data_IF_142927731995
#
_entry.id   IF_142927731995
#
_cell.length_a   1.000
_cell.length_b   1.000
_cell.length_c   1.000
_cell.angle_alpha   90.00
_cell.angle_beta   90.00
_cell.angle_gamma   90.00
#
_symmetry.space_group_name_H-M   'P 1'
#
loop_
_entity.id
_entity.type
_entity.pdbx_description
1 polymer ?
#
# COMPACT_ATOMS: atom_id res chain seq x y z
N UNK A 1 19.38 -15.14 -3.26
CA UNK A 1 20.40 -14.22 -4.02
C UNK A 1 18.86 -13.43 -4.77
N UNK A 2 18.11 -14.09 -5.71
CA UNK A 2 16.83 -13.45 -5.72
C UNK A 2 16.28 -12.47 -4.48
N UNK A 3 15.96 -12.78 -3.59
CA UNK A 3 15.26 -12.42 -2.79
C UNK A 3 15.96 -10.67 -2.47
N UNK A 4 17.25 -10.50 -2.24
CA UNK A 4 18.47 -9.78 -2.04
C UNK A 4 18.33 -8.43 -3.14
N UNK A 5 18.19 -8.99 -4.22
CA UNK A 5 18.14 -7.66 -5.60
C UNK A 5 16.37 -7.29 -5.28
N UNK A 6 15.36 -8.22 -5.07
CA UNK A 6 13.96 -7.37 -4.78
C UNK A 6 14.28 -6.68 -4.13
N UNK A 7 14.63 -6.84 -2.48
CA UNK A 7 14.53 -6.06 -1.67
C UNK A 7 15.53 -4.69 -1.95
N UNK A 8 16.41 -4.52 -3.11
CA UNK A 8 17.20 -3.33 -3.45
C UNK A 8 16.53 -2.65 -3.73
N UNK A 9 15.90 -2.98 -5.23
CA UNK A 9 14.49 -2.38 -5.89
C UNK A 9 13.49 -1.78 -5.46
N UNK A 10 12.81 -2.50 -4.74
CA UNK A 10 11.66 -1.79 -4.02
C UNK A 10 11.96 -0.65 -2.80
N UNK A 11 13.12 -0.60 -2.34
CA UNK A 11 13.80 0.45 -1.08
C UNK A 11 14.18 1.41 -2.02
N UNK A 12 14.88 1.60 -3.61
CA UNK A 12 15.01 2.79 -4.14
C UNK A 12 13.75 3.15 -4.51
N UNK A 13 12.65 2.37 -4.97
CA UNK A 13 11.32 3.09 -5.73
C UNK A 13 10.38 3.70 -4.37
N UNK A 14 10.58 2.93 -3.13
CA UNK A 14 9.88 3.74 -2.19
C UNK A 14 10.67 5.01 -1.66
N UNK A 15 11.69 5.36 -1.47
CA UNK A 15 12.79 6.54 -1.41
C UNK A 15 12.61 7.48 -2.56
N UNK A 16 12.63 6.70 -3.65
CA UNK A 16 11.94 8.32 -4.58
C UNK A 16 10.79 8.86 -4.60
N UNK A 17 9.64 8.01 -4.33
CA UNK A 17 8.23 8.22 -4.46
C UNK A 17 8.66 9.14 -2.87
N UNK A 18 9.24 9.07 -1.65
CA UNK A 18 9.12 9.57 -0.44
C UNK A 18 9.54 11.05 -0.95
N UNK A 19 10.61 11.31 -2.02
CA UNK A 19 11.49 12.12 -2.18
C UNK A 19 10.48 13.21 -3.07
N UNK A 20 10.15 12.59 -4.00
CA UNK A 20 8.80 12.89 -4.88
C UNK A 20 7.60 13.39 -4.02
N UNK A 21 7.20 12.89 -2.91
CA UNK A 21 6.30 13.83 -2.34
C UNK A 21 6.79 14.60 -1.47
N UNK A 22 8.21 14.94 -1.03
CA UNK A 22 8.87 15.91 -0.02
C UNK A 22 8.30 17.18 -0.97
N UNK A 23 8.80 16.68 -2.43
CA UNK A 23 9.26 17.80 -3.35
C UNK A 23 7.98 18.59 -3.75
N UNK A 24 6.88 17.97 -4.21
CA UNK A 24 5.18 18.02 -4.31
C UNK A 24 5.05 19.21 -3.29
N UNK A 25 5.06 18.46 -1.74
CA UNK A 25 4.65 19.22 -0.64
C UNK A 25 5.66 20.69 -0.55
N UNK A 26 6.92 20.78 -0.82
CA UNK A 26 7.35 22.09 -0.83
C UNK A 26 7.55 22.86 -2.16
N UNK A 27 6.90 22.37 -2.99
CA UNK A 27 6.77 22.88 -4.71
C UNK A 27 5.95 24.05 -4.16
N UNK A 28 6.15 25.27 -4.83
CA UNK A 28 5.32 26.81 -4.72
C UNK A 28 4.79 26.81 -6.49
N UNK A 29 3.84 27.87 -6.16
CA UNK A 29 3.15 28.07 -7.40
C UNK A 29 4.05 28.63 -8.20
N UNK A 30 4.19 28.27 -9.31
CA UNK A 30 4.83 28.67 -10.87
C UNK A 30 4.39 30.63 -11.11
N UNK A 31 5.45 31.02 -11.11
CA UNK A 31 4.89 32.45 -10.97
C UNK A 31 4.91 32.63 -12.52
N UNK A 32 4.37 34.33 -12.51
CA UNK A 32 4.04 34.34 -14.31
C UNK A 32 5.18 34.25 -15.13
N UNK A 33 4.19 33.45 -16.07
CA UNK A 33 5.92 33.17 -16.95
C UNK A 33 7.05 32.11 -16.72
N UNK A 34 7.07 31.93 -15.72
CA UNK A 34 7.61 30.76 -14.87
C UNK A 34 7.57 28.77 -16.07
N UNK A 35 8.22 28.53 -16.89
CA UNK A 35 8.37 27.12 -17.45
C UNK A 35 8.85 26.54 -16.89
N UNK A 36 9.17 26.21 -15.06
CA UNK A 36 10.28 25.89 -14.16
C UNK A 36 9.21 24.18 -14.33
N UNK A 37 10.02 23.36 -14.41
CA UNK A 37 9.55 21.87 -14.17
C UNK A 37 8.90 21.22 -12.29
N UNK A 38 9.60 22.68 -11.67
CA UNK A 38 9.46 22.29 -9.88
C UNK A 38 8.30 22.95 -9.67
N UNK A 39 7.60 23.91 -10.07
CA UNK A 39 6.58 24.58 -9.15
C UNK A 39 5.63 23.62 -10.16
N UNK A 40 3.98 24.28 -8.93
CA UNK A 40 2.67 23.69 -8.91
C UNK A 40 1.95 24.78 -10.35
N UNK A 41 1.55 23.69 -10.89
CA UNK A 41 0.79 24.96 -12.17
C UNK A 41 -0.83 24.74 -12.23
N UNK A 42 -1.59 25.32 -12.20
CA UNK A 42 -2.71 25.60 -11.72
C UNK A 42 -3.30 25.88 -13.61
N UNK A 43 -3.88 25.10 -13.50
CA UNK A 43 -4.46 25.12 -14.89
C UNK A 43 -6.14 24.90 -14.82
N UNK A 44 -6.56 25.92 -15.50
CA UNK A 44 -8.14 26.33 -15.91
C UNK A 44 -8.53 25.35 -17.17
N UNK A 45 -9.71 24.65 -16.69
CA UNK A 45 -9.87 23.65 -17.47
C UNK A 45 -11.51 23.46 -17.75
N UNK A 46 -12.27 22.73 -18.62
CA UNK A 46 -13.46 22.56 -18.51
C UNK A 46 -13.54 20.87 -19.21
N UNK A 47 -14.75 20.64 -18.31
CA UNK A 47 -15.36 19.36 -18.15
C UNK A 47 -15.79 18.91 -19.62
N UNK A 48 -15.25 18.11 -20.83
CA UNK A 48 -15.72 17.96 -22.30
C UNK A 48 -17.19 16.86 -21.75
N UNK A 49 -17.10 15.68 -21.12
CA UNK A 49 -17.97 14.97 -21.12
C UNK A 49 -17.73 14.49 -19.78
N UNK A 50 -18.92 14.92 -19.10
CA UNK A 50 -18.63 14.45 -17.68
C UNK A 50 -20.47 13.33 -17.62
N UNK A 51 -20.25 11.97 -17.21
CA UNK A 51 -21.37 11.15 -16.76
C UNK A 51 -21.66 11.09 -15.48
N UNK A 52 -22.66 11.45 -15.05
CA UNK A 52 -23.82 11.45 -13.81
C UNK A 52 -23.45 10.16 -13.07
N UNK A 53 -22.99 9.25 -13.51
CA UNK A 53 -23.06 7.80 -13.49
C UNK A 53 -21.62 6.96 -13.32
N UNK A 54 -20.68 8.14 -13.52
CA UNK A 54 -19.29 7.30 -14.17
C UNK A 54 -18.10 7.64 -13.41
N UNK A 55 -17.31 7.20 -12.62
CA UNK A 55 -16.14 7.55 -11.98
C UNK A 55 -14.98 7.66 -13.32
N UNK A 56 -16.10 8.12 -14.36
CA UNK A 56 -14.66 8.92 -15.69
C UNK A 56 -15.32 9.93 -16.25
N UNK A 57 -14.64 10.79 -16.59
CA UNK A 57 -14.68 11.92 -17.24
C UNK A 57 -13.44 12.81 -17.96
N UNK A 58 -14.30 13.27 -19.02
CA UNK A 58 -12.78 14.02 -20.10
C UNK A 58 -13.02 15.32 -19.74
N UNK A 59 -11.55 15.84 -19.92
CA UNK A 59 -11.02 16.95 -19.53
C UNK A 59 -10.87 17.57 -21.31
N UNK A 60 -11.59 18.94 -21.47
CA UNK A 60 -10.90 19.82 -22.54
C UNK A 60 -9.56 20.91 -22.41
N UNK A 61 -8.63 20.64 -22.93
CA UNK A 61 -7.55 21.60 -22.44
C UNK A 61 -6.15 20.99 -23.18
N UNK A 62 -4.96 22.07 -22.50
CA UNK A 62 -3.87 22.15 -23.46
C UNK A 62 -3.23 20.59 -22.92
N UNK A 63 -2.63 20.41 -23.64
CA UNK A 63 -2.22 18.46 -24.16
C UNK A 63 -1.20 18.13 -22.66
N UNK A 64 -0.92 18.77 -21.61
CA UNK A 64 -0.83 18.95 -20.07
C UNK A 64 -2.15 17.98 -19.44
N UNK A 65 -3.20 18.55 -19.95
CA UNK A 65 -4.44 18.53 -19.08
C UNK A 65 -5.33 17.96 -19.81
N UNK A 66 -5.90 17.43 -21.14
CA UNK A 66 -7.03 17.11 -22.22
C UNK A 66 -6.25 15.50 -21.78
N UNK A 67 -7.75 15.00 -21.86
CA UNK A 67 -7.78 13.25 -21.65
C UNK A 67 -8.91 12.97 -20.45
N UNK A 68 -9.13 11.67 -20.67
CA UNK A 68 -10.07 10.66 -19.77
C UNK A 68 -9.06 10.66 -18.47
N UNK A 69 -10.26 10.54 -17.32
CA UNK A 69 -9.72 11.10 -16.06
C UNK A 69 -10.42 9.77 -15.77
N UNK A 70 -10.10 8.50 -14.75
CA UNK A 70 -10.67 7.87 -14.17
C UNK A 70 -10.79 8.35 -12.47
N UNK A 71 -11.40 8.24 -11.80
CA UNK A 71 -11.75 8.65 -10.36
C UNK A 71 -11.61 7.16 -9.71
N UNK A 72 -11.35 6.70 -8.67
CA UNK A 72 -11.59 5.38 -7.76
C UNK A 72 -12.37 5.91 -6.59
N UNK A 73 -13.85 6.00 -6.34
CA UNK A 73 -14.34 6.82 -5.13
C UNK A 73 -14.42 7.89 -4.87
N UNK A 74 -14.92 8.76 -6.06
CA UNK A 74 -15.12 10.08 -5.54
C UNK A 74 -15.49 10.77 -4.55
N UNK A 75 -14.93 12.23 -3.86
CA UNK A 75 -16.18 12.94 -2.96
C UNK A 75 -17.28 13.16 -3.76
N UNK A 76 -17.88 12.88 -2.30
CA UNK A 76 -19.53 13.47 -2.86
C UNK A 76 -19.43 14.65 -3.99
N UNK A 77 -18.40 15.98 -3.75
CA UNK A 77 -17.87 17.18 -4.07
C UNK A 77 -17.49 17.08 -5.66
N UNK A 78 -17.33 15.73 -6.10
CA UNK A 78 -16.58 15.38 -7.71
C UNK A 78 -17.61 14.51 -8.35
N UNK A 79 -18.26 13.72 -7.47
CA UNK A 79 -19.11 12.88 -8.04
C UNK A 79 -20.40 13.14 -9.03
N UNK A 80 -20.56 14.45 -9.10
CA UNK A 80 -21.89 15.17 -9.96
C UNK A 80 -21.37 16.14 -10.98
N UNK A 81 -19.94 15.57 -11.22
CA UNK A 81 -19.40 16.56 -12.48
C UNK A 81 -20.28 16.68 -13.63
N UNK A 82 -20.47 17.97 -14.30
CA UNK A 82 -21.51 18.25 -14.87
C UNK A 82 -20.22 18.43 -16.40
N UNK A 83 -20.94 18.33 -17.54
CA UNK A 83 -20.43 19.00 -18.99
C UNK A 83 -20.84 20.32 -19.02
N UNK A 84 -19.25 21.09 -18.98
CA UNK A 84 -18.92 22.82 -19.32
C UNK A 84 -18.70 23.06 -17.14
N UNK A 85 -18.49 22.47 -16.87
CA UNK A 85 -18.16 23.07 -15.58
C UNK A 85 -16.76 23.27 -15.29
N UNK A 86 -16.15 24.33 -14.85
CA UNK A 86 -14.92 24.89 -15.07
C UNK A 86 -14.54 23.67 -13.35
N UNK A 87 -12.90 22.90 -13.62
CA UNK A 87 -11.98 22.49 -13.01
C UNK A 87 -10.48 23.20 -13.21
N UNK A 88 -9.97 23.39 -12.03
CA UNK A 88 -8.73 23.66 -12.18
C UNK A 88 -7.79 22.05 -11.46
N UNK A 89 -7.24 21.99 -12.61
CA UNK A 89 -6.19 20.63 -12.20
C UNK A 89 -4.49 21.72 -12.27
N UNK A 90 -4.26 20.92 -10.78
CA UNK A 90 -2.88 21.15 -10.66
C UNK A 90 -1.70 19.86 -11.37
N UNK A 91 -0.62 20.71 -11.59
CA UNK A 91 -0.07 19.96 -12.67
C UNK A 91 1.34 20.12 -12.15
N UNK A 92 2.23 19.40 -11.76
CA UNK A 92 3.44 19.31 -11.32
C UNK A 92 4.75 18.31 -11.85
N UNK A 93 5.86 18.57 -12.75
CA UNK A 93 6.60 17.63 -13.10
C UNK A 93 6.12 17.05 -14.38
N UNK A 94 4.94 17.69 -14.64
CA UNK A 94 4.00 16.92 -16.23
C UNK A 94 3.15 16.35 -16.05
N UNK A 95 3.14 15.70 -14.75
CA UNK A 95 2.05 14.77 -13.76
C UNK A 95 0.90 15.38 -13.09
N UNK A 96 -0.33 15.40 -13.46
CA UNK A 96 -1.73 15.45 -13.01
C UNK A 96 -2.04 15.16 -11.44
N UNK A 97 -1.59 15.77 -10.41
CA UNK A 97 -1.67 15.81 -9.26
C UNK A 97 -2.70 15.88 -8.17
N UNK A 98 -3.63 17.40 -8.37
CA UNK A 98 -5.03 17.58 -8.10
C UNK A 98 -6.08 17.87 -9.27
N UNK A 99 -7.21 17.65 -8.79
CA UNK A 99 -8.70 18.46 -9.30
C UNK A 99 -8.92 19.13 -8.69
N UNK A 100 -9.51 20.48 -8.45
CA UNK A 100 -10.36 20.90 -7.64
C UNK A 100 -11.24 21.54 -8.71
N UNK A 101 -12.67 21.75 -8.00
CA UNK A 101 -14.02 21.95 -8.55
C UNK A 101 -14.11 23.55 -7.83
N UNK A 102 -14.14 24.48 -8.74
CA UNK A 102 -13.99 25.75 -8.48
C UNK A 102 -15.57 25.90 -7.68
N UNK A 103 -16.83 25.61 -8.47
CA UNK A 103 -17.99 26.00 -7.88
C UNK A 103 -17.96 25.16 -6.22
N UNK A 104 -17.51 24.46 -6.15
CA UNK A 104 -17.69 23.70 -4.15
C UNK A 104 -16.50 23.85 -3.87
N UNK A 105 -15.38 24.16 -4.44
CA UNK A 105 -13.84 24.21 -3.75
C UNK A 105 -13.58 22.78 -3.56
N UNK A 106 -14.08 22.11 -3.87
CA UNK A 106 -14.03 20.38 -3.55
C UNK A 106 -12.28 19.84 -4.30
N UNK A 107 -11.46 19.46 -3.41
CA UNK A 107 -9.95 19.54 -4.20
C UNK A 107 -9.53 17.72 -4.06
N UNK A 108 -9.24 17.37 -4.73
CA UNK A 108 -9.12 15.71 -4.81
C UNK A 108 -8.00 15.57 -5.93
N UNK A 109 -6.44 14.74 -4.75
CA UNK A 109 -5.77 13.93 -5.51
C UNK A 109 -5.89 12.74 -6.52
N UNK A 110 -5.04 12.88 -7.69
CA UNK A 110 -5.44 11.82 -8.68
C UNK A 110 -4.82 10.68 -8.08
N UNK A 111 -4.80 9.69 -8.89
CA UNK A 111 -3.78 8.32 -8.71
C UNK A 111 -2.63 8.76 -9.24
N UNK A 112 -2.19 9.49 -10.03
CA UNK A 112 -0.90 10.14 -10.97
C UNK A 112 -0.33 10.98 -9.48
N UNK A 113 -0.71 10.93 -8.63
CA UNK A 113 0.10 12.12 -7.77
C UNK A 113 0.93 11.51 -6.76
N UNK A 114 2.20 11.33 -6.80
CA UNK A 114 3.29 10.88 -5.32
C UNK A 114 2.61 9.97 -4.44
N UNK A 115 1.39 11.02 -3.95
CA UNK A 115 1.13 10.65 -2.49
C UNK A 115 -0.20 9.41 -2.93
N UNK A 116 -0.71 9.11 -4.15
CA UNK A 116 -1.20 7.54 -4.31
C UNK A 116 -0.68 6.36 -4.06
N UNK A 117 0.70 6.43 -4.47
CA UNK A 117 1.08 5.34 -4.31
C UNK A 117 1.65 4.71 -3.18
N UNK A 118 2.08 5.75 -1.85
CA UNK A 118 2.82 5.32 -1.25
C UNK A 118 1.78 4.20 0.08
N UNK A 119 0.47 3.85 -0.51
CA UNK A 119 -0.06 3.24 0.52
C UNK A 119 0.23 2.00 0.49
N UNK A 120 0.37 1.89 -1.18
CA UNK A 120 0.73 0.13 -1.51
C UNK A 120 1.77 -0.23 -1.33
N UNK A 121 3.11 0.47 -1.54
CA UNK A 121 4.43 0.58 -0.91
C UNK A 121 4.77 0.05 0.45
N UNK A 122 4.16 0.73 1.38
CA UNK A 122 4.38 0.45 2.69
C UNK A 122 3.16 -0.65 3.19
N UNK A 123 2.68 -0.97 2.43
CA UNK A 123 1.71 -2.22 2.74
C UNK A 123 2.46 -2.96 2.29
N UNK A 124 3.55 -2.97 0.80
CA UNK A 124 4.27 -4.28 0.93
C UNK A 124 5.70 -4.33 1.59
N UNK A 125 6.19 -3.36 2.47
CA UNK A 125 7.23 -3.30 3.28
C UNK A 125 6.55 -4.29 4.08
N UNK A 126 5.44 -3.59 4.62
CA UNK A 126 5.00 -4.45 5.96
C UNK A 126 4.67 -5.99 5.94
N UNK A 127 4.18 -6.64 4.83
CA UNK A 127 4.07 -7.64 4.25
C UNK A 127 5.86 -8.37 4.24
N UNK A 128 6.63 -7.70 3.52
CA UNK A 128 7.91 -8.51 3.54
C UNK A 128 8.64 -8.64 4.77
N UNK A 129 8.55 -7.60 5.50
CA UNK A 129 9.02 -7.60 7.58
C UNK A 129 8.19 -8.48 7.67
N UNK A 130 7.28 -8.52 7.56
CA UNK A 130 5.96 -9.75 9.09
C UNK A 130 6.47 -10.97 7.81
N UNK A 131 6.55 -11.40 6.96
CA UNK A 131 7.18 -12.56 6.40
C UNK A 131 8.75 -12.70 7.25
N UNK A 132 9.40 -12.01 7.19
CA UNK A 132 10.45 -12.29 7.42
C UNK A 132 10.99 -12.40 8.72
N UNK A 133 10.08 -11.61 9.65
CA UNK A 133 10.16 -12.26 10.70
C UNK A 133 9.70 -13.70 11.08
N UNK A 134 8.86 -13.86 10.24
CA UNK A 134 8.07 -15.11 10.69
C UNK A 134 9.78 -16.44 10.35
N UNK A 135 9.77 -16.28 9.23
CA UNK A 135 11.30 -16.98 8.80
C UNK A 135 11.63 -16.98 10.00
N UNK A 136 12.35 -16.00 10.67
CA UNK A 136 13.04 -15.71 11.55
C UNK A 136 13.11 -16.46 12.75
N UNK A 137 11.87 -16.24 13.27
CA UNK A 137 11.48 -17.35 14.73
C UNK A 137 11.42 -18.36 13.99
N UNK A 138 11.12 -18.94 12.80
CA UNK A 138 11.32 -20.47 12.51
C UNK A 138 12.50 -20.54 12.95
N UNK A 139 12.95 -20.46 11.98
CA UNK A 139 14.63 -20.53 12.11
C UNK A 139 15.49 -20.70 13.49
N UNK A 140 14.93 -19.79 14.71
CA UNK A 140 15.04 -20.01 15.64
C UNK A 140 14.83 -20.63 16.77
N UNK A 141 13.20 -20.80 16.13
CA UNK A 141 13.01 -22.40 17.35
C UNK A 141 13.46 -23.64 16.94
N UNK A 142 13.71 -23.73 15.33
CA UNK A 142 14.12 -24.79 15.09
C UNK A 142 15.88 -24.86 15.65
N UNK A 143 16.50 -23.94 16.04
CA UNK A 143 17.46 -24.05 16.44
C UNK A 143 17.59 -24.17 17.61
N UNK A 144 16.90 -23.64 18.72
CA UNK A 144 16.24 -23.64 19.84
C UNK A 144 16.52 -25.40 19.93
N UNK A 145 15.38 -26.02 19.27
CA UNK A 145 15.01 -27.36 19.51
C UNK A 145 15.48 -28.31 19.16
N UNK A 146 16.92 -28.08 17.91
CA UNK A 146 17.62 -29.16 17.26
C UNK A 146 18.99 -28.84 18.78
N UNK A 147 18.97 -27.93 19.67
CA UNK A 147 20.32 -28.02 20.53
C UNK A 147 19.28 -28.97 21.68
N UNK A 148 17.94 -29.03 21.97
CA UNK A 148 17.53 -29.58 22.72
C UNK A 148 17.48 -31.05 22.44
N UNK A 149 17.46 -31.62 21.06
CA UNK A 149 17.52 -32.72 20.11
C UNK A 149 18.43 -33.40 19.66
N UNK A 150 20.10 -33.20 20.31
CA UNK A 150 21.07 -33.79 20.54
C UNK A 150 20.90 -34.96 20.97
N UNK A 151 19.57 -35.16 21.48
CA UNK A 151 19.04 -36.23 21.75
C UNK A 151 18.88 -37.46 21.15
N UNK A 152 18.96 -38.32 20.49
CA UNK A 152 18.39 -39.14 19.64
C UNK A 152 17.08 -39.88 18.95
N UNK A 153 16.20 -38.63 19.38
CA UNK A 153 14.14 -39.06 19.02
C UNK A 153 13.76 -38.67 18.04
N UNK A 154 13.45 -39.35 16.74
CA UNK A 154 12.33 -39.21 15.43
C UNK A 154 12.37 -38.32 14.83
N UNK A 155 12.11 -38.52 13.91
CA UNK A 155 12.09 -37.87 12.53
C UNK A 155 10.53 -37.50 12.70
N UNK A 156 9.66 -38.03 13.22
CA UNK A 156 8.30 -37.64 12.92
C UNK A 156 7.87 -36.70 13.63
N UNK A 157 8.89 -36.25 14.62
CA UNK A 157 8.85 -34.39 15.29
C UNK A 157 8.95 -33.33 14.60
N UNK A 158 10.33 -33.70 13.59
CA UNK A 158 10.42 -32.39 12.67
C UNK A 158 9.44 -32.39 11.81
N UNK A 159 8.76 -33.32 11.32
CA UNK A 159 7.66 -33.20 10.37
C UNK A 159 6.33 -32.43 10.93
N UNK A 160 6.21 -32.41 12.34
CA UNK A 160 5.52 -32.08 12.59
C UNK A 160 5.55 -30.47 13.03
N UNK A 161 6.81 -30.15 13.13
CA UNK A 161 7.56 -28.97 13.44
C UNK A 161 7.10 -28.22 11.92
N UNK A 162 7.26 -28.47 10.79
CA UNK A 162 7.65 -28.05 9.40
C UNK A 162 6.22 -27.98 8.82
N UNK A 163 5.37 -28.53 9.12
CA UNK A 163 3.94 -28.25 8.96
C UNK A 163 3.30 -27.50 9.87
N UNK A 164 3.59 -27.46 10.87
CA UNK A 164 3.16 -26.00 11.87
C UNK A 164 4.10 -24.53 11.25
N UNK A 165 4.92 -24.60 11.08
CA UNK A 165 5.47 -23.26 10.86
C UNK A 165 5.16 -23.33 8.86
N UNK A 166 4.95 -23.81 8.42
CA UNK A 166 3.79 -23.80 7.05
C UNK A 166 2.17 -22.83 7.31
N UNK A 167 1.51 -24.13 8.23
CA UNK A 167 0.25 -23.33 8.66
C UNK A 167 0.43 -22.08 8.96
N UNK A 168 1.11 -21.38 9.75
CA UNK A 168 1.44 -20.15 10.19
C UNK A 168 2.08 -19.28 9.28
N UNK A 169 2.93 -18.99 8.31
CA UNK A 169 2.74 -18.70 7.59
C UNK A 169 1.80 -18.53 6.38
N UNK A 170 1.14 -19.30 5.92
CA UNK A 170 -0.39 -19.34 5.39
C UNK A 170 -1.41 -18.48 6.03
N UNK A 171 -1.12 -18.50 7.09
CA UNK A 171 -2.20 -17.62 7.74
C UNK A 171 -1.65 -16.20 7.90
N UNK A 172 -0.53 -16.06 8.20
CA UNK A 172 0.28 -14.65 8.03
C UNK A 172 0.16 -14.02 6.83
N UNK A 173 0.41 -14.97 5.83
CA UNK A 173 -0.01 -14.43 4.22
C UNK A 173 -1.89 -14.24 3.73
N UNK A 174 -2.45 -14.50 4.85
CA UNK A 174 -4.22 -14.47 4.28
C UNK A 174 -4.18 -13.36 4.91
N UNK A 175 -3.85 -12.81 6.74
CA UNK A 175 -4.17 -11.62 7.57
C UNK A 175 -3.56 -10.49 6.40
N UNK A 176 -2.30 -10.46 5.33
CA UNK A 176 -1.39 -9.51 5.51
C UNK A 176 -2.61 -9.33 3.71
N UNK A 177 -2.69 -10.42 3.15
CA UNK A 177 -3.80 -10.08 2.26
C UNK A 177 -5.01 -9.34 2.59
N UNK A 178 -6.12 -9.66 3.50
CA UNK A 178 -7.22 -8.92 4.18
C UNK A 178 -6.72 -7.49 4.58
N UNK A 179 -5.86 -7.67 5.02
CA UNK A 179 -5.20 -5.78 5.46
C UNK A 179 -5.06 -5.32 4.47
N UNK A 180 -4.65 -5.31 3.85
CA UNK A 180 -4.36 -4.84 2.02
C UNK A 180 -5.67 -3.71 1.97
N UNK A 181 -7.14 -3.92 2.26
CA UNK A 181 -8.21 -3.45 2.09
C UNK A 181 -8.09 -2.39 3.42
N UNK A 182 -7.92 -2.72 4.68
CA UNK A 182 -8.24 -1.75 5.87
C UNK A 182 -7.12 -1.26 6.19
N UNK A 183 -7.20 -0.03 6.49
CA UNK A 183 -6.73 1.48 6.45
C UNK A 183 -5.24 1.29 7.79
N UNK A 184 -6.02 0.54 8.64
CA UNK A 184 -6.00 0.22 9.77
C UNK A 184 -4.81 -1.50 10.67
N UNK A 185 -3.78 -0.41 11.09
CA UNK A 185 -3.05 -2.23 11.39
C UNK A 185 -3.24 -2.69 12.87
N UNK A 186 -4.52 -1.84 13.29
CA UNK A 186 -5.14 -2.72 14.43
C UNK A 186 -5.53 -4.00 14.35
N UNK A 187 -6.11 -4.58 13.38
CA UNK A 187 -6.01 -6.37 13.34
C UNK A 187 -4.95 -6.86 13.49
N UNK A 188 -4.40 -6.40 12.58
CA UNK A 188 -2.65 -7.58 12.66
C UNK A 188 -2.16 -7.22 13.79
N UNK A 189 -2.23 -6.11 14.69
CA UNK A 189 -1.74 -6.01 16.68
C UNK A 189 -2.25 -6.94 16.84
N UNK A 190 -3.53 -7.15 16.62
CA UNK A 190 -4.20 -7.67 17.76
C UNK A 190 -4.83 -9.50 17.34
N UNK A 191 -4.73 -9.79 16.12
CA UNK A 191 -4.69 -11.57 15.88
C UNK A 191 -3.26 -12.16 16.13
N UNK A 192 -2.36 -11.39 16.09
CA UNK A 192 -1.13 -11.92 15.79
C UNK A 192 -1.00 -13.26 17.36
N UNK A 193 -0.81 -11.95 18.29
CA UNK A 193 -1.11 -12.50 20.05
C UNK A 193 -1.94 -13.75 20.26
N UNK A 194 -3.19 -13.51 19.29
CA UNK A 194 -4.73 -14.42 20.03
C UNK A 194 -4.47 -15.73 19.09
N UNK A 195 -3.86 -15.39 18.04
CA UNK A 195 -3.16 -16.71 17.29
C UNK A 195 -2.30 -17.32 17.72
N UNK A 196 -1.01 -16.56 18.49
CA UNK A 196 0.43 -17.64 18.96
C UNK A 196 -0.50 -17.91 20.41
N UNK A 197 -1.52 -17.20 20.92
CA UNK A 197 -2.03 -18.50 22.41
C UNK A 197 -2.82 -19.24 21.92
N UNK A 198 -3.39 -19.29 21.03
CA UNK A 198 -4.35 -20.51 20.57
C UNK A 198 -3.55 -21.71 19.93
N UNK A 199 -2.69 -21.06 19.11
CA UNK A 199 -1.14 -22.26 19.07
C UNK A 199 -0.54 -23.01 20.04
N UNK A 200 -0.25 -22.14 21.35
CA UNK A 200 0.43 -22.53 22.51
C UNK A 200 -0.53 -22.79 23.36
N UNK A 201 -1.65 -22.88 23.20
CA UNK A 201 -2.68 -23.71 24.27
C UNK A 201 -3.13 -24.98 23.37
N UNK A 202 -3.38 -24.95 22.11
CA UNK A 202 -3.63 -26.12 21.06
C UNK A 202 -2.16 -27.27 21.74
N UNK A 203 -1.48 -27.08 21.34
CA UNK A 203 0.02 -27.99 21.01
C UNK A 203 -0.22 -28.10 22.80
N UNK A 204 -0.09 -27.90 23.80
CA UNK A 204 -0.57 -27.57 24.85
C UNK A 204 -1.38 -29.30 25.53
N UNK A 205 -2.68 -29.18 24.51
CA UNK A 205 -3.20 -30.20 24.81
C UNK A 205 -2.96 -31.17 24.07
N UNK A 206 -2.69 -30.90 23.04
CA UNK A 206 -1.68 -32.97 22.22
C UNK A 206 -0.93 -33.14 23.29
N UNK A 207 -0.16 -32.82 23.78
CA UNK A 207 0.78 -33.41 24.81
C UNK A 207 0.58 -33.97 26.17
N UNK A 208 -0.97 -33.71 26.63
CA UNK A 208 -1.17 -34.23 27.79
C UNK A 208 -2.47 -35.81 27.14
N UNK A 209 -2.54 -35.54 25.78
CA UNK A 209 -3.72 -36.54 25.74
C UNK A 209 -2.61 -37.99 25.02
N UNK A 210 -0.98 -37.80 24.96
CA UNK A 210 -0.05 -38.33 24.45
C UNK A 210 0.82 -39.25 25.12
N UNK A 211 0.43 -38.98 26.76
CA UNK A 211 1.22 -39.53 27.83
C UNK A 211 0.41 -40.38 28.57
#
# INVERSE_FOLDING_TARGET
MLALCGAGHFAHEFSDSLTDQRALRSAHECGFGESSRNCLRRIDTTVADGHPEGLVFTLDGPVAVAGEYRLSNPPSTLEDLRSGEHVTVTVWQGRRTAITRESTGGTRLLPDAPQGRLPLHSAMVLILLNVAGCALSATWWCLWRTHELIRPRGIRKLWIVARTTLGLALVAAGIGYIARDFASLVPILICWPVAAVLFVSWNRRRSLDSG
#
